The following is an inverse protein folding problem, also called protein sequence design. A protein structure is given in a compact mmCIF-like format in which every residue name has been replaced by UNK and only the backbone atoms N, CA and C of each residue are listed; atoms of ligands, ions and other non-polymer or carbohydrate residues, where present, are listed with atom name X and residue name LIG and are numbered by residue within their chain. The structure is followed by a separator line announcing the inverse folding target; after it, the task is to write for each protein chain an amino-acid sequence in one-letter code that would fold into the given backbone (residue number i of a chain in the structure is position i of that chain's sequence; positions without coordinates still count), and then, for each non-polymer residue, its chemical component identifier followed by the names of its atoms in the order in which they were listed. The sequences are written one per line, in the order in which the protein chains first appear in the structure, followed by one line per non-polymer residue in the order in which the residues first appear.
data_IF_642596655534
#
_entry.id   IF_642596655534
#
_cell.length_a   1.000
_cell.length_b   1.000
_cell.length_c   1.000
_cell.angle_alpha   90.00
_cell.angle_beta   90.00
_cell.angle_gamma   90.00
#
_symmetry.space_group_name_H-M   'P 1'
#
loop_
_entity.id
_entity.type
_entity.pdbx_description
1 polymer ?
#
# COMPACT_ATOMS: atom_id res chain seq x y z
N UNK A 1 -2.19 -1.67 -20.19
CA UNK A 1 -0.83 -0.94 -19.67
C UNK A 1 0.41 -2.39 -19.24
N UNK A 2 1.39 -1.63 -19.36
CA UNK A 2 2.29 -2.75 -19.19
C UNK A 2 2.41 -3.39 -17.70
N UNK A 3 2.77 -4.21 -17.83
CA UNK A 3 3.02 -5.90 -17.03
C UNK A 3 3.55 -4.96 -15.51
N UNK A 4 4.37 -4.17 -15.69
CA UNK A 4 4.32 -3.46 -14.42
C UNK A 4 3.53 -2.56 -13.66
N UNK A 5 2.86 -1.90 -14.62
CA UNK A 5 1.49 -0.97 -13.99
C UNK A 5 0.26 -1.79 -13.24
N UNK A 6 0.05 -2.91 -13.77
CA UNK A 6 -0.59 -4.03 -13.39
C UNK A 6 -0.08 -4.26 -12.00
N UNK A 7 1.48 -4.92 -11.82
CA UNK A 7 1.80 -5.16 -10.05
C UNK A 7 1.29 -4.06 -9.07
N UNK A 8 2.09 -2.91 -9.63
CA UNK A 8 1.95 -1.39 -8.67
C UNK A 8 0.19 -1.44 -8.26
N UNK A 9 -0.77 -1.06 -9.51
CA UNK A 9 -1.99 -1.37 -9.12
C UNK A 9 -2.07 -2.57 -8.07
N UNK A 10 -2.06 -3.47 -8.29
CA UNK A 10 -2.27 -4.86 -7.28
C UNK A 10 -1.64 -4.51 -5.77
N UNK A 11 -0.68 -3.98 -5.75
CA UNK A 11 -0.02 -3.99 -4.64
C UNK A 11 -0.74 -2.85 -3.89
N UNK A 12 -0.69 -1.34 -4.34
CA UNK A 12 -1.25 -0.27 -4.08
C UNK A 12 -2.82 -0.99 -3.80
N UNK A 13 -3.45 -1.63 -4.41
CA UNK A 13 -4.74 -1.92 -4.30
C UNK A 13 -4.93 -2.76 -2.85
N UNK A 14 -4.02 -3.43 -2.34
CA UNK A 14 -3.52 -4.24 -1.13
C UNK A 14 -3.43 -3.83 -0.12
N UNK A 15 -3.26 -2.29 -0.23
CA UNK A 15 -2.43 -1.57 0.62
C UNK A 15 -1.21 -1.88 1.29
N UNK A 16 -0.89 -2.31 -0.44
CA UNK A 16 0.87 -2.88 0.27
C UNK A 16 1.79 -1.79 -1.06
N UNK A 17 2.19 -0.37 -1.05
CA UNK A 17 2.78 0.07 -2.33
C UNK A 17 4.11 -0.75 -1.80
N UNK A 18 4.26 -1.19 -3.45
CA UNK A 18 5.52 -2.06 -3.07
C UNK A 18 7.39 -1.48 -2.93
N UNK A 19 7.26 -0.14 -2.87
CA UNK A 19 8.23 0.74 -2.45
C UNK A 19 9.20 -0.34 -0.82
N UNK A 20 7.80 -0.47 -0.15
CA UNK A 20 8.13 -0.58 0.97
C UNK A 20 8.85 -2.25 0.79
N UNK A 21 8.48 -3.28 -0.10
CA UNK A 21 8.80 -4.63 -0.19
C UNK A 21 10.70 -4.45 -0.69
N UNK A 22 11.27 -4.77 0.56
CA UNK A 22 13.00 -5.28 0.62
C UNK A 22 13.41 -3.80 0.95
N UNK A 23 13.23 -2.63 1.15
CA UNK A 23 13.93 -1.80 0.92
C UNK A 23 14.54 -0.95 2.62
N UNK A 24 13.54 -1.45 3.70
CA UNK A 24 14.17 -1.58 4.90
C UNK A 24 15.27 -2.43 5.04
N UNK A 25 14.97 -3.74 4.80
CA UNK A 25 16.27 -4.74 4.81
C UNK A 25 17.16 -4.52 4.01
N UNK A 26 16.74 -3.99 2.54
CA UNK A 26 18.80 -3.25 2.32
C UNK A 26 19.13 -2.28 2.81
N UNK A 27 18.70 -1.19 2.99
CA UNK A 27 19.17 -0.38 3.68
C UNK A 27 19.95 -0.28 5.28
N UNK A 28 19.32 -1.79 5.57
CA UNK A 28 20.01 -2.37 6.93
C UNK A 28 20.95 -3.33 6.77
N UNK A 29 21.13 -3.86 5.42
CA UNK A 29 22.44 -4.75 4.95
C UNK A 29 23.24 -3.93 4.44
N UNK A 30 23.11 -2.61 3.65
CA UNK A 30 24.05 -1.46 3.22
C UNK A 30 24.83 -1.19 4.52
N UNK A 31 23.93 -0.92 5.48
CA UNK A 31 24.38 -0.09 6.91
C UNK A 31 25.46 -1.55 7.81
N UNK A 32 24.94 -2.73 7.51
CA UNK A 32 25.75 -3.68 8.21
C UNK A 32 27.07 -4.08 7.40
N UNK A 33 27.20 -3.59 6.48
CA UNK A 33 28.22 -4.27 5.68
C UNK A 33 29.16 -3.22 4.76
N UNK A 34 28.61 -2.07 4.59
CA UNK A 34 29.21 -0.49 3.80
C UNK A 34 29.16 0.24 5.38
N UNK A 35 28.72 0.73 6.28
CA UNK A 35 28.68 1.71 7.40
C UNK A 35 27.57 2.35 6.83
N UNK A 36 27.49 3.57 7.80
CA UNK A 36 26.33 4.53 8.16
C UNK A 36 26.56 5.60 6.82
N UNK A 37 27.46 5.81 6.64
CA UNK A 37 28.07 6.82 5.32
C UNK A 37 27.72 6.69 4.08
N UNK A 38 27.21 5.15 3.66
CA UNK A 38 27.38 4.53 2.54
C UNK A 38 25.32 4.63 2.34
N UNK A 39 24.65 4.35 3.86
CA UNK A 39 23.21 4.81 3.47
C UNK A 39 23.22 6.40 3.29
N UNK A 40 23.91 7.48 4.32
CA UNK A 40 23.48 8.18 4.42
C UNK A 40 23.89 8.93 2.26
N UNK A 41 24.92 8.33 2.05
CA UNK A 41 25.35 8.69 0.45
C UNK A 41 24.16 8.08 -0.33
N UNK A 42 23.36 7.59 -0.23
CA UNK A 42 22.44 7.22 -0.97
C UNK A 42 21.22 7.92 -1.00
N UNK A 43 20.37 8.15 0.39
CA UNK A 43 19.70 9.18 1.16
C UNK A 43 19.83 10.61 0.59
N UNK A 44 20.85 11.30 0.77
CA UNK A 44 20.93 12.25 0.14
C UNK A 44 21.64 12.92 -0.85
N UNK A 45 22.47 11.93 -1.45
CA UNK A 45 23.37 12.47 -2.37
C UNK A 45 23.09 11.78 -3.99
N UNK A 46 22.58 10.32 -4.05
CA UNK A 46 22.90 9.35 -4.97
C UNK A 46 21.09 9.52 -5.75
N UNK A 47 19.93 9.21 -4.08
CA UNK A 47 18.48 9.42 -4.41
C UNK A 47 18.22 9.74 -3.48
N UNK A 48 18.01 11.65 -3.82
CA UNK A 48 17.52 12.65 -2.77
C UNK A 48 16.15 12.77 -2.96
N UNK A 49 15.39 12.33 -3.64
CA UNK A 49 14.03 12.17 -3.76
C UNK A 49 13.59 10.71 -2.97
N UNK A 50 14.19 10.11 -2.48
CA UNK A 50 13.93 8.46 -1.94
C UNK A 50 12.92 8.70 -0.64
N UNK A 51 13.33 9.51 0.10
CA UNK A 51 13.09 10.02 1.09
C UNK A 51 11.65 10.51 1.19
N UNK A 52 11.82 11.51 0.36
CA UNK A 52 9.97 12.45 -0.35
C UNK A 52 9.46 10.77 -0.60
N UNK A 53 9.65 10.85 -1.59
CA UNK A 53 9.02 9.08 -2.25
C UNK A 53 8.71 8.69 -1.22
N UNK A 54 9.60 7.80 -0.40
CA UNK A 54 8.32 6.65 0.63
C UNK A 54 7.87 7.42 1.58
N UNK A 55 8.02 8.79 2.23
CA UNK A 55 7.39 9.50 2.93
C UNK A 55 5.61 9.86 2.26
N UNK A 56 5.72 9.82 0.92
CA UNK A 56 4.69 10.00 0.49
C UNK A 56 3.67 8.92 0.42
N UNK A 57 4.49 8.27 -0.19
CA UNK A 57 3.70 6.76 -0.90
C UNK A 57 3.58 5.99 0.87
N UNK A 58 3.89 6.15 2.16
CA UNK A 58 3.41 5.60 3.17
C UNK A 58 1.85 5.72 3.77
N UNK A 59 1.69 6.91 3.02
CA UNK A 59 -0.40 6.90 3.65
C UNK A 59 -0.76 5.69 2.77
N UNK A 60 -0.46 5.28 1.88
CA UNK A 60 -1.00 4.54 1.96
C UNK A 60 -0.63 3.03 1.77
N UNK A 61 -0.09 2.89 3.09
CA UNK A 61 0.23 1.43 3.66
C UNK A 61 -0.47 0.69 4.58
N UNK A 62 -0.85 -0.33 4.52
CA UNK A 62 -1.85 -0.82 5.73
C UNK A 62 -0.68 -1.99 6.17
N UNK A 63 -0.19 -1.94 7.49
CA UNK A 63 0.91 -2.81 8.34
C UNK A 63 -0.18 -3.53 8.88
N UNK A 64 -1.90 -4.04 8.97
CA UNK A 64 -1.87 -5.16 9.76
C UNK A 64 -1.99 -6.48 8.86
N UNK A 65 -1.62 -7.18 9.21
CA UNK A 65 -1.25 -8.83 8.66
C UNK A 65 -2.63 -9.09 8.19
N UNK A 66 -3.74 -9.14 9.48
CA UNK A 66 -5.00 -10.06 9.08
C UNK A 66 -5.82 -9.19 8.31
N UNK A 67 -5.77 -7.50 7.53
CA UNK A 67 -6.04 -6.78 7.23
C UNK A 67 -5.95 -6.98 5.08
N UNK A 68 -4.23 -7.27 5.27
CA UNK A 68 -3.51 -6.35 4.37
C UNK A 68 -2.88 -8.16 3.98
N UNK A 69 -3.92 -8.89 2.70
CA UNK A 69 -3.45 -9.88 2.22
C UNK A 69 -1.91 -10.29 1.33
N UNK A 70 -1.32 -9.22 1.33
CA UNK A 70 0.42 -9.24 0.96
C UNK A 70 1.16 -9.11 1.90
N UNK A 71 0.66 -8.58 3.02
CA UNK A 71 1.30 -8.59 4.16
C UNK A 71 1.92 -9.83 4.88
N UNK A 72 3.10 -9.94 4.87
CA UNK A 72 4.01 -10.66 5.54
C UNK A 72 4.64 -10.48 6.47
N UNK A 73 4.89 -11.41 8.17
CA UNK A 73 5.74 -11.16 9.05
C UNK A 73 7.43 -10.06 8.65
N UNK A 74 7.68 -10.85 7.50
CA UNK A 74 9.00 -10.53 7.01
C UNK A 74 8.98 -8.95 6.14
N UNK A 75 8.17 -9.12 5.66
CA UNK A 75 7.89 -7.40 4.95
C UNK A 75 7.32 -6.71 6.13
N UNK A 76 6.78 -7.16 7.29
CA UNK A 76 6.57 -6.12 8.07
C UNK A 76 7.60 -6.01 9.31
N UNK A 77 8.38 -6.68 9.11
CA UNK A 77 10.16 -6.37 9.90
C UNK A 77 10.62 -5.87 8.76
N UNK A 78 10.82 -5.42 7.46
CA UNK A 78 11.61 -4.26 6.53
C UNK A 78 11.16 -3.41 6.97
N UNK A 79 9.39 -2.83 6.62
CA UNK A 79 9.33 -1.81 7.15
C UNK A 79 9.38 -0.86 8.21
N UNK A 80 9.14 -1.72 9.74
CA UNK A 80 9.75 -1.14 10.46
C UNK A 80 11.25 -0.94 10.49
N UNK A 81 12.15 -1.51 10.13
CA UNK A 81 13.36 -1.48 9.76
C UNK A 81 13.62 -0.32 8.91
N UNK A 82 12.90 -0.01 8.09
CA UNK A 82 13.19 1.14 7.67
C UNK A 82 12.93 2.73 7.98
N UNK A 83 11.65 2.83 9.22
CA UNK A 83 11.45 3.86 10.41
C UNK A 83 12.99 4.66 11.18
N UNK A 84 14.12 3.94 10.62
CA UNK A 84 15.47 4.23 11.07
C UNK A 84 16.13 4.98 10.20
N UNK A 85 15.85 5.29 9.25
CA UNK A 85 15.95 5.76 7.74
C UNK A 85 15.64 6.51 7.46
N UNK A 86 13.93 6.60 7.49
CA UNK A 86 13.03 7.34 6.74
C UNK A 86 11.95 7.75 7.51
N UNK A 87 11.69 8.68 7.93
CA UNK A 87 10.09 9.12 7.86
C UNK A 87 8.85 8.88 7.92
N UNK A 88 7.90 8.16 7.80
CA UNK A 88 6.69 7.64 7.31
C UNK A 88 5.55 9.32 7.89
N UNK A 89 4.62 9.66 6.89
CA UNK A 89 3.70 10.16 7.36
C UNK A 89 2.64 9.00 7.64
N UNK A 90 1.44 9.58 8.39
CA UNK A 90 0.21 9.16 8.99
C UNK A 90 -0.57 8.61 8.08
N UNK A 91 -0.87 6.82 8.16
CA UNK A 91 -2.21 6.68 6.69
C UNK A 91 -3.07 7.21 6.33
N UNK A 92 -4.11 7.58 5.01
CA UNK A 92 -5.08 8.03 5.19
C UNK A 92 -6.14 7.31 5.36
N UNK A 93 -6.44 7.41 5.89
CA UNK A 93 -8.36 6.40 6.92
C UNK A 93 -8.71 6.19 5.76
N UNK A 94 -9.13 6.77 4.90
CA UNK A 94 -10.04 6.78 4.14
C UNK A 94 -9.70 5.67 3.00
N UNK A 95 -8.75 5.69 2.22
CA UNK A 95 -7.41 4.89 1.81
C UNK A 95 -7.39 3.22 2.76
N UNK A 96 -7.09 3.72 3.69
CA UNK A 96 -7.31 2.25 4.36
C UNK A 96 -8.40 1.07 4.39
N UNK A 97 -9.84 2.05 4.83
CA UNK A 97 -10.54 1.39 4.85
C UNK A 97 -11.47 0.93 3.41
N UNK A 98 -10.78 1.48 2.28
CA UNK A 98 -11.02 1.02 0.95
C UNK A 98 -10.58 -0.13 0.80
N UNK A 99 -9.12 -0.04 0.78
CA UNK A 99 -7.82 -1.22 0.75
C UNK A 99 -8.05 -2.15 1.13
N UNK A 100 -8.17 -2.51 3.03
CA UNK A 100 -8.86 -3.62 3.73
C UNK A 100 -10.31 -4.21 2.97
N UNK A 101 -11.21 -3.57 2.45
CA UNK A 101 -12.47 -3.79 1.92
C UNK A 101 -12.56 -4.52 0.64
N UNK A 102 -11.73 -4.30 -0.31
CA UNK A 102 -10.89 -4.72 -1.65
C UNK A 102 -9.77 -5.82 -0.97
N UNK A 103 -8.65 -5.93 -0.02
CA UNK A 103 -8.39 -7.16 0.99
C UNK A 103 -9.44 -8.37 0.83
N UNK A 104 -10.43 -8.01 1.92
CA UNK A 104 -11.71 -9.03 2.19
C UNK A 104 -12.53 -9.36 1.16
N UNK A 105 -12.60 -8.78 -0.21
CA UNK A 105 -13.01 -9.42 -1.31
C UNK A 105 -12.62 -10.00 -2.30
N UNK A 106 -11.08 -10.02 -2.14
CA UNK A 106 -10.03 -10.43 -2.47
C UNK A 106 -10.32 -11.94 -2.08
N UNK A 107 -10.10 -11.85 -0.63
CA UNK A 107 -10.00 -13.06 0.01
C UNK A 107 -11.64 -14.12 -0.38
N UNK A 108 -12.35 -13.63 0.12
CA UNK A 108 -13.28 -13.94 -0.34
C UNK A 108 -13.58 -15.00 -1.46
N UNK A 109 -13.52 -14.35 -2.56
CA UNK A 109 -13.13 -14.95 -4.17
C UNK A 109 -12.36 -16.00 -3.98
N UNK A 110 -11.25 -16.18 -3.25
CA UNK A 110 -9.88 -17.14 -3.11
C UNK A 110 -10.29 -17.81 -2.25
N UNK A 111 -11.16 -18.00 -0.85
CA UNK A 111 -11.45 -18.96 -0.25
C UNK A 111 -13.08 -19.44 -1.09
N UNK A 112 -13.82 -19.34 -1.98
CA UNK A 112 -15.11 -19.22 -1.95
C UNK A 112 -16.12 -19.08 -1.31
N UNK A 113 -15.48 -18.14 0.02
CA UNK A 113 -16.31 -18.01 1.41
C UNK A 113 -17.11 -16.84 1.09
N UNK A 114 -18.40 -16.31 1.19
CA UNK A 114 -18.90 -14.92 1.01
C UNK A 114 -19.01 -14.15 2.79
N UNK A 115 -18.08 -13.74 3.27
CA UNK A 115 -18.32 -12.60 4.37
C UNK A 115 -19.85 -11.86 4.30
N UNK A 116 -20.11 -11.36 5.25
CA UNK A 116 -21.22 -10.47 5.81
C UNK A 116 -20.76 -8.93 5.52
N UNK A 117 -20.80 -8.66 3.96
CA UNK A 117 -20.55 -7.33 3.31
C UNK A 117 -21.45 -6.42 4.42
N UNK A 118 -20.69 -5.12 4.54
CA UNK A 118 -21.57 -4.22 5.27
C UNK A 118 -21.79 -3.10 3.75
N UNK A 119 -22.45 -2.24 3.81
CA UNK A 119 -22.92 -1.48 2.24
C UNK A 119 -21.72 -0.25 3.34
N UNK A 120 -21.00 0.11 2.08
CA UNK A 120 -20.05 1.34 2.63
C UNK A 120 -19.98 2.46 1.57
N UNK A 121 -20.38 3.66 2.33
CA UNK A 121 -20.11 4.51 1.87
C UNK A 121 -18.64 5.61 2.17
N UNK A 122 -17.65 6.04 0.71
CA UNK A 122 -16.87 6.42 1.51
C UNK A 122 -16.11 7.88 0.51
N UNK A 123 -15.66 8.59 1.05
CA UNK A 123 -15.81 9.84 -0.16
C UNK A 123 -13.91 9.53 -0.35
N UNK A 124 -14.29 9.54 -1.59
CA UNK A 124 -13.04 9.21 -2.40
C UNK A 124 -12.31 11.19 -2.58
N UNK A 125 -12.69 11.76 -3.08
CA UNK A 125 -12.54 13.34 -3.61
C UNK A 125 -13.85 14.40 -3.12
N UNK A 126 -12.94 15.51 -3.30
CA UNK A 126 -14.40 16.44 -2.86
C UNK A 126 -15.37 16.63 -3.69
N UNK A 127 -17.07 16.22 -2.83
CA UNK A 127 -18.08 16.02 -3.91
C UNK A 127 -18.14 14.65 -4.45
N UNK A 128 -16.90 14.09 -4.19
CA UNK A 128 -17.49 12.26 -5.13
C UNK A 128 -17.24 11.62 -3.25
N UNK A 129 -18.32 10.98 -3.13
CA UNK A 129 -18.66 10.03 -2.37
C UNK A 129 -19.13 8.46 -3.30
N UNK A 130 -18.52 7.04 -3.20
CA UNK A 130 -18.63 6.05 -3.72
C UNK A 130 -19.27 5.00 -2.99
N UNK A 131 -20.11 4.54 -3.25
CA UNK A 131 -20.93 3.62 -2.69
C UNK A 131 -20.73 2.28 -3.30
N UNK A 132 -20.51 0.89 -2.06
CA UNK A 132 -20.31 -0.61 -2.55
C UNK A 132 -21.19 -1.32 -2.35
N UNK A 133 -21.82 -2.42 -3.00
CA UNK A 133 -23.26 -2.89 -2.98
C UNK A 133 -23.28 -4.47 -2.51
N UNK A 134 -24.01 -4.72 -1.64
CA UNK A 134 -23.56 -5.92 -1.40
C UNK A 134 -23.99 -7.45 -2.60
N UNK A 135 -23.05 -8.30 -2.58
CA UNK A 135 -23.41 -9.03 -3.38
C UNK A 135 -22.66 -9.15 -4.87
N UNK A 136 -22.10 -7.51 -4.75
CA UNK A 136 -20.92 -7.48 -6.21
C UNK A 136 -19.71 -6.97 -6.53
N UNK A 137 -19.16 -8.49 -5.65
CA UNK A 137 -17.92 -8.17 -5.31
C UNK A 137 -17.05 -8.00 -6.64
N UNK A 138 -17.36 -8.35 -7.19
CA UNK A 138 -15.84 -8.27 -8.72
C UNK A 138 -16.54 -6.87 -9.37
N UNK A 139 -17.84 -6.40 -9.81
CA UNK A 139 -18.08 -4.96 -10.29
C UNK A 139 -17.05 -3.70 -9.01
N UNK A 140 -17.03 -4.62 -7.61
CA UNK A 140 -16.79 -3.71 -6.86
C UNK A 140 -15.40 -3.37 -6.78
N UNK A 141 -14.98 -4.65 -6.67
CA UNK A 141 -13.34 -4.68 -6.64
C UNK A 141 -12.74 -3.80 -7.55
N UNK A 142 -13.74 -3.79 -9.06
CA UNK A 142 -13.21 -3.48 -10.09
C UNK A 142 -13.30 -1.45 -10.28
N UNK A 143 -14.16 -1.23 -9.37
CA UNK A 143 -14.84 0.08 -9.06
C UNK A 143 -13.62 0.68 -8.27
N UNK A 144 -13.21 -0.13 -6.97
CA UNK A 144 -12.19 0.05 -6.26
C UNK A 144 -10.75 0.16 -6.29
N UNK A 145 -10.47 -0.56 -7.57
CA UNK A 145 -9.04 -0.54 -8.12
C UNK A 145 -9.06 1.24 -8.81
N UNK A 146 -10.15 1.34 -9.36
CA UNK A 146 -10.65 2.91 -9.70
C UNK A 146 -10.12 4.12 -8.94
N UNK A 147 -10.77 3.92 -7.84
CA UNK A 147 -10.87 4.95 -6.69
C UNK A 147 -9.88 5.15 -5.82
N UNK A 148 -9.09 4.53 -5.42
CA UNK A 148 -7.94 3.92 -4.95
C UNK A 148 -6.72 4.64 -5.92
N UNK A 149 -7.00 4.40 -7.15
CA UNK A 149 -6.49 5.15 -7.96
C UNK A 149 -6.23 6.68 -8.16
N UNK A 150 -7.88 6.92 -8.17
CA UNK A 150 -7.65 8.67 -7.84
C UNK A 150 -7.40 9.36 -6.59
N UNK A 151 -7.26 8.38 -5.51
CA UNK A 151 -6.98 8.84 -4.07
C UNK A 151 -5.68 8.95 -3.84
N UNK A 152 -4.91 8.15 -4.86
CA UNK A 152 -3.29 8.56 -4.60
C UNK A 152 -2.69 9.36 -6.24
N UNK A 153 -3.77 10.00 -6.87
CA UNK A 153 -3.68 11.00 -8.17
C UNK A 153 -2.87 9.87 -8.82
N UNK A 154 -3.16 8.57 -9.28
CA UNK A 154 -2.21 7.62 -9.61
C UNK A 154 -2.78 6.78 -10.14
N UNK A 155 -2.94 5.68 -11.37
CA UNK A 155 -3.10 4.40 -11.89
C UNK A 155 -1.98 3.47 -11.12
N UNK A 156 -0.71 4.01 -11.22
CA UNK A 156 0.51 3.42 -11.14
C UNK A 156 1.63 4.13 -10.80
#
# INVERSE_FOLDING_TARGET
PPRWVKFVASCYTCGLPPEFIGLGSGLKEIKETMGESAVEKILSELYPSLQADIKFVSRFLNRDLRSNILMTPNILKGINELENFVELEEPDSGYLILSELASSYIKDMLTGKTSKSKKLAILIEKDNVAEYLNGLSRENLSKMILDLGKMRKSLA
#
